data_IF_366139857591
#
_entry.id   IF_366139857591
#
_cell.length_a   1.000
_cell.length_b   1.000
_cell.length_c   1.000
_cell.angle_alpha   90.00
_cell.angle_beta   90.00
_cell.angle_gamma   90.00
#
_symmetry.space_group_name_H-M   'P 1'
#
loop_
_entity.id
_entity.type
_entity.pdbx_description
1 polymer ?
#
# COMPACT_ATOMS: atom_id res chain seq x y z
N UNK A 1 -10.10 -3.82 -24.72
CA UNK A 1 -8.62 -3.52 -24.70
C UNK A 1 -8.43 -1.85 -23.85
N UNK A 2 -9.29 -1.12 -24.64
CA UNK A 2 -8.72 0.31 -24.27
C UNK A 2 -9.50 0.54 -22.32
N UNK A 3 -10.59 -0.12 -22.26
CA UNK A 3 -11.02 -0.34 -20.81
C UNK A 3 -10.38 -0.75 -20.16
N UNK A 4 -9.62 -1.54 -20.30
CA UNK A 4 -8.61 -2.23 -19.16
C UNK A 4 -7.23 -1.21 -19.06
N UNK A 5 -6.95 -0.39 -20.10
CA UNK A 5 -5.99 0.56 -19.92
C UNK A 5 -6.03 1.62 -19.26
N UNK A 6 -6.70 2.09 -19.82
CA UNK A 6 -7.61 3.35 -18.27
C UNK A 6 -8.03 2.97 -17.03
N UNK A 7 -8.61 1.64 -16.72
CA UNK A 7 -8.43 1.44 -15.31
C UNK A 7 -7.01 1.13 -15.46
N UNK A 8 -6.29 0.39 -15.58
CA UNK A 8 -5.09 0.47 -15.61
C UNK A 8 -4.43 1.78 -15.33
N UNK A 9 -4.17 2.86 -15.45
CA UNK A 9 -3.96 4.50 -15.81
C UNK A 9 -4.45 4.80 -14.71
N UNK A 10 -5.93 4.98 -14.54
CA UNK A 10 -6.85 5.18 -13.18
C UNK A 10 -6.28 4.45 -11.59
N UNK A 11 -5.92 3.49 -11.58
CA UNK A 11 -5.45 2.44 -10.65
C UNK A 11 -4.33 3.35 -10.08
N UNK A 12 -3.29 2.99 -11.04
CA UNK A 12 -1.79 3.19 -10.96
C UNK A 12 -2.00 4.79 -10.15
N UNK A 13 -3.05 5.66 -10.82
CA UNK A 13 -2.71 7.49 -10.44
C UNK A 13 -3.15 7.24 -9.10
N UNK A 14 -3.94 6.27 -8.44
CA UNK A 14 -4.61 6.51 -7.15
C UNK A 14 -3.12 5.82 -6.07
N UNK A 15 -2.31 4.78 -6.77
CA UNK A 15 -1.15 4.27 -5.96
C UNK A 15 -0.37 5.46 -5.96
N UNK A 16 -0.03 6.22 -6.98
CA UNK A 16 1.01 7.64 -7.14
C UNK A 16 -0.07 8.84 -6.14
N UNK A 17 -0.94 8.44 -6.23
CA UNK A 17 -1.65 9.81 -5.14
C UNK A 17 -1.40 9.16 -3.53
N UNK A 18 -1.53 8.20 -3.55
CA UNK A 18 -1.51 7.49 -2.14
C UNK A 18 -0.06 7.87 -1.55
N UNK A 19 1.11 7.01 -2.64
CA UNK A 19 2.63 7.42 -2.58
C UNK A 19 3.07 8.96 -1.78
N UNK A 20 2.26 9.74 -2.95
CA UNK A 20 3.06 11.48 -2.51
C UNK A 20 2.16 11.97 -1.36
N UNK A 21 1.29 11.74 -1.18
CA UNK A 21 0.32 11.64 0.22
C UNK A 21 1.04 11.47 1.40
N UNK A 22 1.50 10.22 1.69
CA UNK A 22 2.07 9.91 2.28
C UNK A 22 3.63 10.50 2.54
N UNK A 23 4.56 10.63 1.22
CA UNK A 23 5.90 11.47 1.32
C UNK A 23 5.55 12.89 1.96
N UNK A 24 4.79 13.57 1.61
CA UNK A 24 3.68 15.30 2.09
C UNK A 24 3.79 15.19 3.44
N UNK A 25 2.95 14.09 3.89
CA UNK A 25 2.55 14.00 5.68
C UNK A 25 3.26 13.74 6.34
N UNK A 26 4.64 12.87 5.73
CA UNK A 26 5.72 12.35 6.47
C UNK A 26 6.79 14.00 6.85
N UNK A 27 7.23 14.26 5.51
CA UNK A 27 7.73 14.97 5.49
C UNK A 27 7.60 16.41 6.60
N UNK A 28 6.09 16.65 6.58
CA UNK A 28 5.59 17.90 7.06
C UNK A 28 5.61 17.65 8.35
N UNK A 29 5.06 16.39 9.03
CA UNK A 29 5.33 15.93 10.22
C UNK A 29 6.66 15.91 11.10
N UNK A 30 7.35 15.69 10.44
CA UNK A 30 9.38 15.42 10.70
C UNK A 30 9.48 16.66 10.81
N UNK A 31 9.70 17.50 9.76
CA UNK A 31 9.84 18.84 10.10
C UNK A 31 8.85 19.52 11.02
N UNK A 32 8.22 19.71 11.25
CA UNK A 32 7.03 19.96 12.54
C UNK A 32 8.06 19.30 13.96
N UNK A 33 8.06 18.38 14.13
CA UNK A 33 8.40 17.98 15.50
C UNK A 33 10.08 18.15 15.44
N UNK A 34 10.67 18.33 14.56
CA UNK A 34 12.47 17.87 14.35
C UNK A 34 12.71 19.34 14.30
N UNK A 35 12.24 20.51 13.93
CA UNK A 35 12.90 21.98 13.78
C UNK A 35 11.73 22.71 14.03
N UNK A 36 10.23 23.05 13.70
CA UNK A 36 9.29 24.20 14.12
C UNK A 36 9.41 23.99 15.75
N UNK A 37 8.56 23.08 15.99
CA UNK A 37 8.43 22.64 17.71
C UNK A 37 9.51 23.45 18.73
N UNK A 38 10.89 22.26 18.27
CA UNK A 38 12.24 22.44 19.24
C UNK A 38 12.21 24.55 19.15
N UNK A 39 12.46 24.75 18.05
CA UNK A 39 12.65 26.21 17.52
C UNK A 39 12.08 27.37 18.69
N UNK A 40 11.00 26.70 19.02
CA UNK A 40 9.92 27.50 20.22
C UNK A 40 10.24 27.37 21.44
N UNK A 41 11.05 26.58 21.76
CA UNK A 41 11.53 26.06 23.22
C UNK A 41 12.58 26.48 23.64
N UNK A 42 12.55 26.87 24.91
CA UNK A 42 13.37 27.45 25.90
C UNK A 42 14.74 26.19 26.02
N UNK A 43 14.66 24.59 25.70
CA UNK A 43 15.19 23.98 26.91
C UNK A 43 14.97 22.77 25.38
N UNK A 44 15.64 23.01 24.37
CA UNK A 44 15.73 22.05 22.59
C UNK A 44 16.30 21.01 23.25
N UNK A 45 17.27 20.75 24.20
CA UNK A 45 17.84 19.55 24.24
C UNK A 45 16.93 18.30 25.04
N UNK A 46 16.19 19.61 25.90
CA UNK A 46 15.46 18.18 26.55
C UNK A 46 14.32 17.80 26.08
N UNK A 47 13.47 18.54 24.98
CA UNK A 47 12.68 18.39 24.07
C UNK A 47 12.73 16.85 23.34
N UNK A 48 13.98 16.81 22.87
CA UNK A 48 14.31 15.89 21.91
C UNK A 48 14.98 14.30 22.49
N UNK A 49 15.26 14.34 24.24
CA UNK A 49 15.23 13.39 24.59
C UNK A 49 13.87 13.03 25.02
N UNK A 50 12.62 13.53 25.40
CA UNK A 50 11.20 13.52 25.46
C UNK A 50 10.51 13.05 24.66
N UNK A 51 10.93 13.34 23.33
CA UNK A 51 10.73 12.90 22.09
C UNK A 51 11.27 11.69 21.83
N UNK A 52 12.16 11.55 21.70
CA UNK A 52 12.95 9.93 21.47
C UNK A 52 12.25 8.94 22.73
N UNK A 53 12.11 9.14 24.11
CA UNK A 53 11.73 8.33 24.59
C UNK A 53 10.02 8.17 24.49
N UNK A 54 9.28 9.22 24.00
CA UNK A 54 7.81 8.74 23.79
C UNK A 54 8.16 8.08 22.23
N UNK A 55 8.58 8.44 21.37
CA UNK A 55 8.69 7.31 20.02
C UNK A 55 9.43 5.87 20.84
N UNK A 56 10.38 5.63 21.82
CA UNK A 56 10.69 4.11 21.77
C UNK A 56 8.94 3.90 22.79
N UNK A 57 8.75 4.47 23.32
CA UNK A 57 7.00 3.83 24.23
C UNK A 57 5.98 3.37 22.75
N UNK A 58 5.97 4.47 21.82
CA UNK A 58 4.78 4.35 21.17
C UNK A 58 5.26 3.24 20.17
N UNK A 59 6.48 3.04 19.72
CA UNK A 59 7.12 1.78 18.96
C UNK A 59 7.25 0.78 19.76
N UNK A 60 7.38 0.37 20.49
CA UNK A 60 7.33 -0.41 21.68
C UNK A 60 5.41 -0.94 21.59
N UNK A 61 4.73 0.07 21.64
CA UNK A 61 3.39 -0.23 22.11
C UNK A 61 2.78 -0.83 20.89
N UNK A 62 3.08 -0.03 19.22
CA UNK A 62 2.59 -0.64 18.06
C UNK A 62 3.29 -2.25 17.92
N UNK A 63 4.63 -2.28 18.41
CA UNK A 63 5.16 -3.58 18.28
C UNK A 63 4.47 -5.03 18.74
N UNK A 64 4.21 -4.40 19.77
CA UNK A 64 3.32 -5.19 20.57
C UNK A 64 1.35 -5.42 20.78
N UNK A 65 1.03 -4.32 19.68
CA UNK A 65 -0.37 -4.06 19.28
C UNK A 65 -0.37 -4.88 17.44
N UNK A 66 -0.17 -4.81 17.00
CA UNK A 66 0.15 -5.30 15.70
C UNK A 66 1.22 -5.95 14.96
N UNK A 67 2.12 -6.67 16.03
CA UNK A 67 3.46 -7.27 15.54
C UNK A 67 4.18 -6.79 14.66
N UNK A 68 4.92 -7.69 13.73
CA UNK A 68 5.78 -7.53 12.92
C UNK A 68 5.70 -6.87 11.99
N UNK A 69 5.48 -5.28 12.12
CA UNK A 69 4.99 -3.76 11.76
C UNK A 69 5.97 -2.72 11.33
N UNK A 70 5.99 -2.26 10.30
CA UNK A 70 5.86 -2.57 8.93
C UNK A 70 5.89 -3.82 8.09
N UNK A 71 5.61 -4.39 7.28
CA UNK A 71 6.11 -5.39 6.28
C UNK A 71 7.23 -4.80 5.83
N UNK A 72 8.33 -5.56 5.79
CA UNK A 72 9.21 -5.01 4.72
C UNK A 72 9.30 -5.40 3.22
N UNK A 73 10.25 -4.27 2.31
CA UNK A 73 9.53 -4.68 0.64
C UNK A 73 10.30 -6.37 0.57
N UNK A 74 11.63 -6.86 1.67
CA UNK A 74 11.75 -8.29 1.29
C UNK A 74 11.28 -9.41 1.74
N UNK A 75 10.30 -9.18 2.55
CA UNK A 75 8.85 -10.18 3.12
C UNK A 75 7.81 -9.79 2.02
N UNK A 76 7.72 -8.83 1.71
CA UNK A 76 6.27 -8.58 0.38
C UNK A 76 7.06 -9.17 -0.65
N UNK A 77 8.37 -9.46 -1.10
CA UNK A 77 8.51 -9.64 -2.69
C UNK A 77 8.81 -11.50 -1.87
N UNK A 78 9.13 -12.06 -0.76
CA UNK A 78 9.25 -13.52 -0.53
C UNK A 78 8.06 -13.88 -0.45
N UNK A 79 7.54 -13.52 0.25
CA UNK A 79 5.70 -13.45 -0.11
C UNK A 79 5.11 -13.82 -1.30
N UNK A 80 5.37 -12.89 -2.20
CA UNK A 80 5.19 -12.92 -3.50
C UNK A 80 5.35 -14.10 -4.29
N UNK A 81 7.06 -14.43 -4.10
CA UNK A 81 7.42 -15.42 -4.83
C UNK A 81 6.73 -16.95 -4.22
N UNK A 82 6.30 -17.06 -3.09
CA UNK A 82 5.99 -17.83 -2.78
C UNK A 82 4.62 -18.30 -2.90
N UNK A 83 3.98 -17.56 -2.73
CA UNK A 83 2.37 -17.33 -2.48
C UNK A 83 1.54 -17.05 -4.20
N UNK A 84 2.87 -16.32 -5.11
CA UNK A 84 2.06 -15.87 -6.23
C UNK A 84 0.37 -14.51 -5.40
N UNK A 85 0.59 -14.34 -4.30
CA UNK A 85 -0.29 -12.97 -4.08
C UNK A 85 0.62 -12.51 -2.98
N UNK A 86 0.39 -11.44 -2.37
CA UNK A 86 0.32 -10.42 -1.47
C UNK A 86 -0.93 -9.74 -0.39
N UNK A 87 -0.76 -10.28 0.75
CA UNK A 87 -1.81 -9.88 1.34
C UNK A 87 -2.32 -8.51 1.34
N UNK A 88 -2.82 -7.36 1.26
CA UNK A 88 -2.64 -6.27 0.98
C UNK A 88 -3.74 -5.56 1.79
N UNK A 89 -4.66 -6.32 2.65
CA UNK A 89 -5.63 -5.80 3.60
C UNK A 89 -4.84 -5.31 4.49
N UNK A 90 -3.81 -5.31 4.92
CA UNK A 90 -2.96 -4.58 6.36
C UNK A 90 -2.19 -3.09 5.25
N UNK A 91 -2.34 -2.94 4.09
CA UNK A 91 -1.36 -2.09 3.58
C UNK A 91 -1.82 -0.65 4.49
N UNK A 92 -2.70 -0.42 4.34
CA UNK A 92 -2.87 1.17 5.36
C UNK A 92 -2.23 1.18 6.42
N UNK A 93 -2.52 0.22 7.56
CA UNK A 93 -2.41 -0.26 8.37
C UNK A 93 -0.79 -0.21 8.65
N UNK A 94 -0.05 -0.60 7.45
CA UNK A 94 1.40 -0.88 7.34
C UNK A 94 2.15 0.35 7.06
N UNK A 95 1.09 1.34 6.42
CA UNK A 95 1.81 2.99 5.91
C UNK A 95 1.74 3.46 7.33
N UNK A 96 0.23 3.09 7.99
CA UNK A 96 0.30 4.42 9.27
C UNK A 96 1.43 3.69 10.20
N UNK A 97 1.95 2.78 10.35
CA UNK A 97 2.98 1.90 11.26
C UNK A 97 4.06 3.04 10.76
N UNK A 98 4.34 2.59 9.86
CA UNK A 98 5.48 3.39 8.70
C UNK A 98 5.66 4.60 9.05
N UNK A 99 4.52 5.27 8.83
CA UNK A 99 4.29 6.62 8.80
C UNK A 99 4.88 7.43 10.95
N UNK A 100 4.61 6.43 11.64
CA UNK A 100 4.53 6.94 12.88
C UNK A 100 6.37 6.69 13.20
N UNK A 101 6.78 5.52 12.86
CA UNK A 101 8.30 5.21 13.22
C UNK A 101 8.88 6.05 12.20
N UNK A 102 8.51 6.66 10.93
CA UNK A 102 9.55 7.76 10.55
C UNK A 102 9.67 9.34 10.94
N UNK A 103 8.17 9.54 11.83
CA UNK A 103 7.92 10.72 12.40
C UNK A 103 8.87 10.63 13.40
N UNK A 104 8.83 9.47 14.35
CA UNK A 104 10.27 9.54 15.89
C UNK A 104 11.25 9.47 15.24
N UNK A 105 12.21 9.34 13.99
CA UNK A 105 13.13 9.79 13.61
C UNK A 105 14.22 8.33 13.51
N UNK A 106 13.53 7.10 12.67
CA UNK A 106 13.76 5.81 12.85
C UNK A 106 15.02 5.52 11.37
N UNK A 107 15.59 5.45 11.68
CA UNK A 107 16.68 5.71 10.28
C UNK A 107 16.56 4.87 9.00
N UNK A 108 15.39 4.78 8.88
CA UNK A 108 15.23 3.91 7.89
C UNK A 108 14.21 5.12 6.80
N UNK A 109 14.81 5.21 5.43
CA UNK A 109 13.95 6.14 4.78
C UNK A 109 13.23 5.59 4.52
N UNK A 110 11.93 6.76 4.43
CA UNK A 110 10.73 7.05 3.82
C UNK A 110 10.69 6.09 2.91
N UNK A 111 10.99 6.04 1.55
CA UNK A 111 11.45 5.06 0.07
C UNK A 111 11.30 3.74 0.61
N UNK A 112 11.82 3.40 1.68
CA UNK A 112 12.36 1.87 1.99
C UNK A 112 10.66 1.73 2.82
N UNK A 113 9.82 2.37 3.71
CA UNK A 113 8.75 1.99 4.25
C UNK A 113 7.67 1.87 3.28
N UNK A 114 7.92 2.94 1.95
CA UNK A 114 6.74 2.45 0.86
C UNK A 114 6.85 1.56 0.12
N UNK A 115 8.11 0.69 0.16
CA UNK A 115 8.40 -0.36 -0.91
C UNK A 115 7.17 -1.45 -0.93
N UNK A 116 7.48 -1.72 0.70
CA UNK A 116 6.29 -2.86 0.96
C UNK A 116 4.83 -2.98 0.15
N UNK A 117 4.70 -1.29 0.56
CA UNK A 117 2.92 -0.39 0.52
C UNK A 117 3.12 -0.54 -1.06
N UNK A 118 3.80 -0.12 -1.61
CA UNK A 118 3.80 -0.24 -3.22
C UNK A 118 3.83 -1.73 -3.72
N UNK A 119 4.38 -2.46 -3.43
CA UNK A 119 4.52 -4.02 -3.99
C UNK A 119 2.78 -4.22 -3.90
N UNK A 120 2.56 -4.09 -2.43
CA UNK A 120 1.05 -5.08 -2.16
C UNK A 120 -0.12 -4.00 -2.73
N UNK A 121 0.01 -2.84 -3.20
CA UNK A 121 -0.77 -1.80 -3.88
C UNK A 121 -0.78 -2.61 -5.32
N UNK A 122 0.16 -2.90 -5.92
CA UNK A 122 0.25 -2.97 -7.13
C UNK A 122 -0.11 -4.58 -7.31
N UNK A 123 0.05 -5.25 -6.19
CA UNK A 123 -0.67 -7.09 -6.48
C UNK A 123 -1.54 -6.57 -6.53
N UNK A 124 -2.89 -5.65 -5.80
CA UNK A 124 -3.73 -5.26 -5.49
C UNK A 124 -4.43 -4.66 -6.88
N UNK A 125 -3.53 -4.26 -7.58
CA UNK A 125 -4.33 -3.22 -8.61
C UNK A 125 -3.86 -4.35 -9.83
N UNK A 126 -2.81 -5.20 -10.08
CA UNK A 126 -3.22 -6.79 -10.68
C UNK A 126 -4.12 -7.50 -10.59
N UNK A 127 -4.75 -8.04 -9.46
CA UNK A 127 -5.92 -8.87 -9.23
C UNK A 127 -7.29 -8.08 -9.82
N UNK A 128 -7.33 -6.99 -9.53
CA UNK A 128 -8.40 -5.75 -9.80
C UNK A 128 -8.54 -5.79 -11.38
N UNK A 129 -7.15 -5.78 -12.12
CA UNK A 129 -7.14 -5.84 -14.03
C UNK A 129 -7.45 -7.05 -14.20
N UNK A 130 -7.29 -8.00 -13.29
CA UNK A 130 -7.71 -9.53 -13.71
C UNK A 130 -8.88 -9.79 -13.59
N UNK A 131 -9.42 -9.51 -12.76
CA UNK A 131 -10.88 -9.81 -12.30
C UNK A 131 -11.77 -9.24 -13.49
N UNK A 132 -11.16 -7.43 -13.96
CA UNK A 132 -11.70 -6.89 -14.99
C UNK A 132 -11.92 -7.55 -16.49
N UNK A 133 -10.69 -8.09 -16.49
CA UNK A 133 -10.46 -9.40 -18.00
C UNK A 133 -11.03 -10.39 -18.10
N UNK A 134 -11.41 -11.18 -17.08
CA UNK A 134 -12.34 -12.17 -16.96
C UNK A 134 -13.63 -12.03 -16.90
N UNK A 135 -13.82 -11.15 -16.23
CA UNK A 135 -15.53 -11.18 -16.16
C UNK A 135 -16.08 -9.58 -17.10
N UNK A 136 -15.16 -9.59 -18.14
CA UNK A 136 -15.36 -8.23 -19.33
C UNK A 136 -16.93 -8.31 -20.02
N UNK A 137 -16.98 -9.56 -20.20
CA UNK A 137 -18.11 -10.17 -21.33
C UNK A 137 -19.57 -10.19 -20.18
N UNK A 138 -19.04 -10.17 -19.48
CA UNK A 138 -20.56 -10.24 -18.44
C UNK A 138 -20.93 -8.95 -18.35
N UNK A 139 -20.04 -7.80 -18.06
CA UNK A 139 -19.80 -6.90 -17.48
C UNK A 139 -20.32 -5.79 -19.02
N UNK A 140 -20.36 -6.01 -20.46
CA UNK A 140 -20.29 -5.42 -21.30
C UNK A 140 -21.55 -4.12 -21.73
N UNK A 141 -22.37 -4.69 -20.86
CA UNK A 141 -24.17 -3.95 -20.48
C UNK A 141 -23.94 -2.46 -19.50
N UNK A 142 -22.68 -2.35 -18.79
CA UNK A 142 -22.35 -1.73 -17.96
C UNK A 142 -21.99 -0.36 -18.00
N UNK A 143 -22.03 1.05 -17.54
CA UNK A 143 -21.37 2.25 -17.85
C UNK A 143 -19.93 1.68 -17.36
N UNK A 144 -19.14 2.44 -17.83
CA UNK A 144 -17.76 2.68 -17.15
C UNK A 144 -17.72 3.61 -15.57
N UNK A 145 -18.41 3.98 -15.60
CA UNK A 145 -18.61 4.60 -13.74
C UNK A 145 -18.91 4.16 -12.82
N UNK A 146 -19.84 2.78 -13.10
CA UNK A 146 -20.54 2.01 -12.46
C UNK A 146 -19.49 0.44 -12.10
N UNK A 147 -18.31 0.19 -13.69
CA UNK A 147 -17.35 -0.59 -13.29
C UNK A 147 -16.52 0.16 -12.60
N UNK A 148 -16.21 1.16 -12.61
CA UNK A 148 -14.91 1.86 -11.44
C UNK A 148 -15.13 1.65 -10.50
N UNK A 149 -16.73 2.18 -9.83
CA UNK A 149 -17.68 2.02 -8.70
C UNK A 149 -17.43 0.99 -8.05
N UNK A 150 -17.63 0.14 -8.90
CA UNK A 150 -17.50 -1.53 -8.22
C UNK A 150 -16.07 -1.88 -7.61
N UNK A 151 -15.33 -1.38 -8.38
CA UNK A 151 -13.88 -1.79 -8.42
C UNK A 151 -13.24 -1.05 -6.73
N UNK A 152 -13.52 0.37 -6.67
CA UNK A 152 -13.77 0.91 -5.33
C UNK A 152 -14.04 0.19 -4.36
N UNK A 153 -15.37 -0.31 -4.54
CA UNK A 153 -16.23 -0.51 -3.51
C UNK A 153 -15.59 -1.58 -1.95
N UNK A 154 -15.43 -0.68 -0.92
CA UNK A 154 -14.80 -0.92 0.07
C UNK A 154 -14.58 -2.65 0.38
N UNK A 155 -15.88 -3.45 0.15
CA UNK A 155 -15.73 -4.51 0.51
C UNK A 155 -14.83 -5.43 -0.74
N UNK A 156 -14.91 -5.07 -2.22
CA UNK A 156 -14.23 -5.65 -3.00
C UNK A 156 -12.67 -4.97 -3.20
N UNK A 157 -12.17 -3.91 -2.42
CA UNK A 157 -11.15 -3.25 -2.44
C UNK A 157 -10.13 -4.45 -1.14
N UNK A 158 -10.98 -4.92 -0.22
CA UNK A 158 -10.41 -5.65 0.50
C UNK A 158 -10.48 -7.39 0.56
N UNK A 159 -11.38 -7.33 -0.38
CA UNK A 159 -11.84 -8.99 -0.90
C UNK A 159 -10.40 -9.33 -1.88
N UNK A 160 -9.57 -10.49 -1.57
CA UNK A 160 -8.47 -10.91 -2.04
C UNK A 160 -9.06 -11.73 -3.41
N UNK A 161 -8.92 -11.68 -4.34
CA UNK A 161 -9.45 -12.54 -5.65
C UNK A 161 -8.38 -13.79 -5.61
N UNK A 162 -9.33 -14.84 -5.06
CA UNK A 162 -8.97 -16.08 -4.76
C UNK A 162 -8.25 -16.49 -6.17
N UNK A 163 -6.79 -16.92 -6.11
CA UNK A 163 -6.33 -17.14 -7.47
C UNK A 163 -6.80 -18.63 -7.70
N UNK A 164 -7.69 -19.13 -7.28
CA UNK A 164 -8.19 -20.45 -7.48
C UNK A 164 -9.38 -19.59 -9.16
N UNK A 165 -8.43 -19.78 -9.89
CA UNK A 165 -8.73 -19.53 -11.45
C UNK A 165 -9.29 -20.34 -11.46
N UNK A 166 -10.69 -21.01 -12.33
CA UNK A 166 -10.96 -21.89 -12.86
C UNK A 166 -10.11 -22.55 -14.01
N UNK A 167 -9.92 -23.54 -14.20
CA UNK A 167 -9.14 -24.81 -15.05
C UNK A 167 -9.06 -23.67 -16.58
N UNK A 168 -10.48 -23.10 -16.81
CA UNK A 168 -10.19 -22.34 -18.17
C UNK A 168 -9.86 -21.07 -18.16
N UNK A 169 -10.06 -20.43 -16.65
CA UNK A 169 -9.12 -19.25 -16.93
C UNK A 169 -7.61 -19.17 -16.89
N UNK A 170 -7.40 -20.12 -16.20
CA UNK A 170 -5.70 -20.58 -16.41
C UNK A 170 -5.12 -20.78 -17.55
N UNK A 171 -6.22 -21.63 -18.69
CA UNK A 171 -5.58 -21.69 -19.97
C UNK A 171 -5.35 -20.69 -20.95
N UNK A 172 -6.52 -19.56 -20.44
CA UNK A 172 -7.04 -18.43 -21.28
C UNK A 172 -5.84 -17.17 -20.79
N UNK A 173 -5.52 -17.10 -19.20
CA UNK A 173 -4.36 -16.90 -18.90
C UNK A 173 -2.27 -17.01 -19.74
N UNK A 174 -2.67 -18.42 -19.88
CA UNK A 174 -1.49 -18.96 -19.77
C UNK A 174 -1.59 -18.34 -21.61
N UNK A 175 -2.50 -18.49 -22.25
CA UNK A 175 -2.62 -18.01 -23.78
C UNK A 175 -2.38 -16.82 -24.01
N UNK A 176 -2.24 -15.76 -22.86
CA UNK A 176 -1.70 -14.58 -23.19
C UNK A 176 -0.73 -13.90 -22.72
N UNK A 177 -0.12 -14.83 -22.07
CA UNK A 177 1.24 -15.36 -21.45
C UNK A 177 2.35 -15.10 -22.27
N UNK A 178 1.75 -15.88 -23.18
CA UNK A 178 2.42 -16.88 -24.04
C UNK A 178 2.35 -15.83 -25.67
N UNK A 179 1.73 -14.96 -25.65
CA UNK A 179 1.57 -14.46 -26.78
C UNK A 179 2.17 -13.10 -26.53
N UNK A 180 2.88 -12.50 -25.52
CA UNK A 180 3.89 -11.65 -24.89
C UNK A 180 5.21 -11.56 -25.51
#
# INVERSE_FOLDING_TARGET
MWTIIVSGLFLSSIIAGISGAFLIIEGELTTLLWEVLPAQMKWPILYYFVLCVLGALVLSYLKKRFGQVPQTAHEALTELKAKQSVDYSGVFRNLLAALVILIFGAGVGPEAALLGAIISLSVWQSDKLRYLYFHYDEQEQQTFWTKIQRLLHPKQFVQRYDTRLAPSDKKKLKQVMNGL
#
